data_IF_176698726100
#
_entry.id   IF_176698726100
#
_cell.length_a   1.000
_cell.length_b   1.000
_cell.length_c   1.000
_cell.angle_alpha   90.00
_cell.angle_beta   90.00
_cell.angle_gamma   90.00
#
_symmetry.space_group_name_H-M   'P 1'
#
loop_
_entity.id
_entity.type
_entity.pdbx_description
1 polymer ?
#
# COMPACT_ATOMS: atom_id res chain seq x y z
N UNK A 1 -25.47 6.09 29.65
CA UNK A 1 -23.79 5.96 28.81
C UNK A 1 -24.41 4.95 27.54
N UNK A 2 -23.93 5.14 26.09
CA UNK A 2 -24.00 4.02 25.73
C UNK A 2 -22.98 2.97 25.77
N UNK A 3 -23.68 1.69 26.01
CA UNK A 3 -22.64 0.52 25.99
C UNK A 3 -22.46 -0.12 24.78
N UNK A 4 -21.20 0.37 24.20
CA UNK A 4 -20.89 0.18 22.73
C UNK A 4 -20.30 -1.82 23.26
N UNK A 5 -20.88 -2.34 22.79
CA UNK A 5 -20.78 -4.08 23.01
C UNK A 5 -19.95 -4.64 21.72
N UNK A 6 -20.10 -3.98 20.74
CA UNK A 6 -19.37 -4.38 19.49
C UNK A 6 -19.40 -3.23 18.32
N UNK A 7 -17.97 -2.98 17.95
CA UNK A 7 -17.72 -2.03 16.93
C UNK A 7 -16.78 -2.87 15.72
N UNK A 8 -16.98 -1.82 14.56
CA UNK A 8 -16.41 -2.96 13.26
C UNK A 8 -15.18 -2.27 13.12
N UNK A 9 -13.86 -3.20 12.74
CA UNK A 9 -12.30 -2.40 12.47
C UNK A 9 -12.60 -2.22 10.85
N UNK A 10 -12.17 -1.71 10.08
CA UNK A 10 -11.81 -1.60 8.81
C UNK A 10 -10.17 -2.00 8.69
N UNK A 11 -10.07 -2.65 8.20
CA UNK A 11 -8.13 -2.70 7.52
C UNK A 11 -8.11 -3.04 6.66
N UNK A 12 -7.78 -1.38 6.26
CA UNK A 12 -7.27 -1.32 4.96
C UNK A 12 -5.31 -2.17 4.73
N UNK A 13 -5.88 -3.11 3.30
CA UNK A 13 -4.73 -3.90 3.16
C UNK A 13 -3.79 -3.12 1.99
N UNK A 14 -2.43 -3.59 1.68
CA UNK A 14 -1.19 -2.84 0.94
C UNK A 14 -1.54 -2.98 -0.24
N UNK A 15 -2.43 -3.72 -1.15
CA UNK A 15 -2.78 -4.36 -2.51
C UNK A 15 -4.31 -3.28 -2.73
N UNK A 16 -5.31 -2.74 -1.58
CA UNK A 16 -6.14 -1.71 -1.77
C UNK A 16 -7.29 -2.69 -1.64
N UNK A 17 -7.37 -3.53 -1.14
CA UNK A 17 -8.47 -4.49 -0.26
C UNK A 17 -8.35 -3.93 1.07
N UNK A 18 -9.60 -4.35 1.47
CA UNK A 18 -10.04 -4.26 3.22
C UNK A 18 -11.05 -5.54 3.64
N UNK A 19 -10.54 -5.50 4.71
CA UNK A 19 -11.02 -6.71 5.78
C UNK A 19 -11.91 -5.76 6.71
N UNK A 20 -13.69 -6.58 7.08
CA UNK A 20 -13.77 -5.90 7.80
C UNK A 20 -13.68 -6.79 9.16
N UNK A 21 -13.33 -6.64 10.43
CA UNK A 21 -13.74 -7.21 11.67
C UNK A 21 -14.42 -7.08 12.83
N UNK A 22 -15.00 -7.42 13.03
CA UNK A 22 -16.22 -7.33 14.68
C UNK A 22 -15.40 -7.49 15.51
N UNK A 23 -15.25 -6.19 16.74
CA UNK A 23 -14.07 -6.51 17.45
C UNK A 23 -15.47 -6.33 18.75
N UNK A 24 -14.97 -6.50 20.08
CA UNK A 24 -15.27 -6.28 21.22
C UNK A 24 -14.43 -4.96 21.74
N UNK A 25 -14.84 -4.68 23.04
CA UNK A 25 -14.18 -3.28 23.39
C UNK A 25 -12.89 -3.67 24.53
N UNK A 26 -12.51 -5.01 24.50
CA UNK A 26 -11.32 -5.96 25.09
C UNK A 26 -10.67 -6.10 24.28
N UNK A 27 -10.46 -6.40 22.59
CA UNK A 27 -9.83 -6.43 21.50
C UNK A 27 -8.29 -5.72 21.72
N UNK A 28 -7.23 -6.37 21.98
CA UNK A 28 -6.32 -5.68 22.01
C UNK A 28 -5.16 -5.40 20.36
N UNK A 29 -4.25 -4.03 20.53
CA UNK A 29 -3.59 -4.64 19.34
C UNK A 29 -3.07 -5.94 18.75
N UNK A 30 -2.37 -6.41 19.96
CA UNK A 30 -1.82 -7.86 19.67
C UNK A 30 -2.67 -8.95 18.96
N UNK A 31 -3.92 -8.91 19.92
CA UNK A 31 -5.42 -9.58 19.30
C UNK A 31 -5.47 -9.67 17.47
N UNK A 32 -5.65 -8.48 17.32
CA UNK A 32 -6.63 -8.16 15.82
C UNK A 32 -5.41 -8.27 14.90
N UNK A 33 -3.98 -7.80 15.38
CA UNK A 33 -2.70 -8.13 14.47
C UNK A 33 -2.58 -9.36 14.07
N UNK A 34 -2.85 -10.69 15.32
CA UNK A 34 -2.62 -11.70 15.19
C UNK A 34 -3.30 -12.27 14.59
N UNK A 35 -4.80 -12.04 14.10
CA UNK A 35 -6.25 -12.72 13.60
C UNK A 35 -5.68 -11.85 11.90
N UNK A 36 -5.16 -10.58 11.91
CA UNK A 36 -5.28 -10.25 10.36
C UNK A 36 -3.69 -10.95 9.87
N UNK A 37 -2.50 -10.83 10.55
CA UNK A 37 -1.76 -11.87 10.39
C UNK A 37 -1.93 -13.30 9.78
N UNK A 38 -2.43 -14.06 10.34
CA UNK A 38 -2.88 -15.30 10.81
C UNK A 38 -4.03 -14.97 8.96
N UNK A 39 -5.24 -14.74 9.12
CA UNK A 39 -6.02 -13.92 7.85
C UNK A 39 -5.40 -14.20 6.47
N UNK A 40 -4.18 -13.28 6.20
CA UNK A 40 -3.10 -12.96 4.96
C UNK A 40 -2.28 -14.18 5.43
N UNK A 41 -1.59 -15.07 5.99
CA UNK A 41 -0.82 -16.05 6.13
C UNK A 41 0.53 -15.61 6.04
N UNK A 42 0.61 -14.39 6.69
CA UNK A 42 2.19 -13.58 6.82
C UNK A 42 2.92 -14.45 7.76
N UNK A 43 4.02 -14.50 7.09
CA UNK A 43 5.48 -15.27 7.67
C UNK A 43 6.31 -14.25 8.40
N UNK A 44 6.50 -13.27 7.81
CA UNK A 44 7.63 -12.29 8.51
C UNK A 44 7.05 -11.36 9.54
N UNK A 45 6.43 -11.72 10.53
CA UNK A 45 4.91 -10.79 10.36
C UNK A 45 5.64 -9.77 11.98
N UNK A 46 6.77 -10.00 12.01
CA UNK A 46 7.95 -8.76 12.47
C UNK A 46 7.93 -7.45 12.18
N UNK A 47 7.81 -7.18 10.65
CA UNK A 47 8.12 -6.24 9.53
C UNK A 47 6.38 -5.59 9.43
N UNK A 48 5.69 -6.12 9.81
CA UNK A 48 4.35 -5.53 9.38
C UNK A 48 3.85 -4.90 11.19
N UNK A 49 2.75 -4.16 10.71
CA UNK A 49 2.05 -3.47 12.25
C UNK A 49 0.90 -2.77 11.74
N UNK A 50 0.41 -2.51 12.80
CA UNK A 50 -1.45 -1.87 12.21
C UNK A 50 -1.30 -0.34 12.44
N UNK A 51 -1.32 0.63 11.70
CA UNK A 51 -1.36 1.73 11.92
C UNK A 51 -3.08 2.82 11.64
N UNK A 52 -3.22 3.60 12.61
CA UNK A 52 -4.01 4.28 12.71
C UNK A 52 -3.49 5.63 12.33
N UNK A 53 -4.33 6.37 11.03
CA UNK A 53 -4.23 8.06 10.80
C UNK A 53 -4.51 8.68 11.85
N UNK A 54 -3.34 9.92 12.02
CA UNK A 54 -3.42 10.46 12.70
C UNK A 54 -3.18 11.99 12.26
N UNK A 55 -3.85 12.82 11.70
CA UNK A 55 -3.54 13.83 11.02
C UNK A 55 -3.11 13.48 9.42
N UNK A 56 -2.02 13.68 9.39
CA UNK A 56 -0.98 12.89 8.08
C UNK A 56 -0.33 11.88 8.27
N UNK A 57 -0.06 11.29 9.49
CA UNK A 57 0.84 10.58 9.99
C UNK A 57 -0.07 8.81 10.23
N UNK A 58 0.87 8.13 9.80
CA UNK A 58 0.65 6.49 9.90
C UNK A 58 1.08 6.42 12.12
N UNK A 59 0.17 6.28 12.74
CA UNK A 59 0.86 6.07 14.31
C UNK A 59 0.49 4.31 14.42
N UNK A 60 1.63 3.61 14.75
CA UNK A 60 1.77 2.49 14.84
C UNK A 60 0.98 2.29 15.99
N UNK A 61 -0.23 1.03 16.40
CA UNK A 61 -1.15 0.64 17.15
C UNK A 61 -0.15 -0.54 18.35
N UNK A 62 0.06 0.31 19.76
CA UNK A 62 0.33 -0.51 20.35
C UNK A 62 0.03 -1.76 20.83
N UNK A 63 0.68 -2.90 21.22
CA UNK A 63 0.27 -4.49 20.90
C UNK A 63 -0.27 -4.49 22.75
N UNK A 64 -0.67 -3.72 23.83
CA UNK A 64 -0.82 -3.67 24.76
C UNK A 64 -2.48 -2.51 25.10
N UNK A 65 -2.55 -1.76 23.61
CA UNK A 65 -3.38 -0.68 23.40
C UNK A 65 -4.60 -1.37 23.10
N UNK A 66 -5.57 -0.68 24.12
CA UNK A 66 -7.33 -1.76 22.93
C UNK A 66 -7.38 -0.86 21.91
N UNK A 67 -8.50 -1.33 21.20
CA UNK A 67 -8.87 -1.10 20.15
C UNK A 67 -9.53 -0.19 20.37
N UNK A 68 -10.52 -0.44 21.10
CA UNK A 68 -12.01 1.06 21.59
C UNK A 68 -11.44 1.84 21.95
N UNK A 69 -10.23 1.99 22.44
CA UNK A 69 -9.67 3.62 22.96
C UNK A 69 -9.16 4.26 21.50
N UNK A 70 -9.13 4.03 20.38
CA UNK A 70 -8.36 4.81 19.33
C UNK A 70 -9.99 5.11 18.25
N UNK A 71 -11.39 4.70 19.04
CA UNK A 71 -12.37 5.38 18.44
C UNK A 71 -12.66 7.02 18.78
N UNK A 72 -11.70 7.50 19.82
CA UNK A 72 -11.56 8.73 20.34
C UNK A 72 -10.44 9.63 19.62
N UNK A 73 -9.43 9.10 19.06
CA UNK A 73 -8.42 9.13 18.41
C UNK A 73 -8.28 9.59 16.99
N UNK A 74 -8.97 8.67 16.33
CA UNK A 74 -8.87 8.38 14.76
C UNK A 74 -10.47 9.38 14.34
N UNK A 75 -10.26 10.03 13.27
CA UNK A 75 -11.60 10.65 12.87
C UNK A 75 -12.55 9.26 12.25
N UNK A 76 -12.97 8.58 13.51
CA UNK A 76 -13.72 7.97 13.27
C UNK A 76 -15.05 7.50 12.57
N UNK A 77 -14.49 7.02 11.02
CA UNK A 77 -15.93 7.08 10.31
C UNK A 77 -17.36 7.11 10.70
N UNK A 78 -18.31 7.85 10.71
CA UNK A 78 -19.16 7.61 11.39
C UNK A 78 -20.01 6.34 11.76
N UNK A 79 -20.38 6.01 13.06
CA UNK A 79 -21.31 4.98 13.16
C UNK A 79 -20.04 3.70 13.73
N UNK A 80 -19.33 4.30 14.87
CA UNK A 80 -17.99 3.33 15.23
C UNK A 80 -17.60 2.02 14.60
N UNK A 81 -16.94 2.33 13.21
CA UNK A 81 -16.26 2.09 12.51
C UNK A 81 -14.76 2.83 12.50
N UNK A 82 -13.65 1.78 12.81
CA UNK A 82 -12.48 2.80 12.86
C UNK A 82 -11.40 1.97 11.68
N UNK A 83 -10.98 2.57 11.04
CA UNK A 83 -10.11 2.37 9.65
C UNK A 83 -8.87 2.33 10.52
N UNK A 84 -7.97 1.08 9.62
CA UNK A 84 -7.26 0.87 10.66
C UNK A 84 -5.79 0.38 9.30
N UNK A 85 -4.84 0.79 9.28
CA UNK A 85 -3.99 0.72 7.74
C UNK A 85 -3.17 -0.53 8.59
N UNK A 86 -2.65 -1.57 7.61
CA UNK A 86 -1.52 -2.96 7.47
C UNK A 86 -0.21 -1.90 6.76
N UNK A 87 0.37 -1.97 7.71
CA UNK A 87 1.88 -0.51 7.18
C UNK A 87 3.24 -2.13 7.52
N UNK A 88 4.38 -1.88 6.67
CA UNK A 88 5.54 -1.98 7.10
C UNK A 88 6.22 -1.31 8.15
N UNK A 89 6.31 -1.63 9.11
CA UNK A 89 6.85 -0.67 10.21
C UNK A 89 8.59 -1.21 10.16
N UNK A 90 9.56 -1.73 10.07
CA UNK A 90 10.87 -2.23 9.48
C UNK A 90 11.51 -2.09 8.18
N UNK A 91 11.52 -1.26 7.84
CA UNK A 91 12.22 -1.59 6.11
C UNK A 91 13.73 -2.23 6.24
N UNK A 92 13.20 -3.34 5.96
CA UNK A 92 15.17 -3.67 5.16
C UNK A 92 15.77 -3.56 4.54
N UNK A 93 16.75 -2.52 4.78
CA UNK A 93 17.92 -2.26 3.72
C UNK A 93 18.57 -3.28 2.57
N UNK A 94 18.30 -4.15 2.49
CA UNK A 94 18.94 -5.58 2.21
C UNK A 94 17.94 -6.50 1.35
N UNK A 95 17.96 -5.99 0.13
CA UNK A 95 17.03 -6.97 -0.65
C UNK A 95 16.97 -8.58 -0.56
N UNK A 96 18.59 -9.21 -0.33
CA UNK A 96 18.57 -10.14 -0.08
C UNK A 96 18.10 -11.02 1.04
N UNK A 97 17.56 -10.27 2.08
CA UNK A 97 16.61 -10.59 3.15
C UNK A 97 14.95 -10.67 2.85
N UNK A 98 15.04 -10.28 1.70
CA UNK A 98 13.52 -10.84 0.91
C UNK A 98 13.14 -11.73 0.20
N UNK A 99 13.37 -13.17 1.16
CA UNK A 99 13.53 -14.41 0.38
C UNK A 99 12.72 -14.88 -0.51
N UNK A 100 11.38 -14.46 0.00
CA UNK A 100 10.18 -15.19 -0.35
C UNK A 100 9.50 -14.09 -1.50
N UNK A 101 8.82 -14.99 -2.31
CA UNK A 101 8.12 -13.91 -3.68
C UNK A 101 6.75 -12.98 -2.99
N UNK A 102 6.12 -14.02 -1.79
CA UNK A 102 5.27 -13.18 -1.25
C UNK A 102 5.61 -11.79 -0.21
N UNK A 103 7.05 -11.99 0.43
CA UNK A 103 7.33 -10.85 1.21
C UNK A 103 7.52 -9.83 0.18
N UNK A 104 8.69 -9.86 -1.10
CA UNK A 104 8.59 -9.46 -1.66
C UNK A 104 7.45 -8.55 -2.58
N UNK A 105 6.19 -8.91 -2.71
CA UNK A 105 5.20 -8.22 -2.93
C UNK A 105 5.03 -7.49 -1.98
N UNK A 106 4.18 -7.89 -0.92
CA UNK A 106 4.06 -7.05 -0.05
C UNK A 106 4.86 -5.84 0.25
N UNK A 107 6.26 -5.69 -0.15
CA UNK A 107 7.17 -5.04 0.14
C UNK A 107 7.21 -4.04 -1.15
N UNK A 108 6.54 -4.42 -2.13
CA UNK A 108 6.51 -3.63 -3.55
C UNK A 108 5.50 -2.82 -3.10
N UNK A 109 4.16 -3.01 -2.85
CA UNK A 109 2.93 -2.83 -2.38
C UNK A 109 3.12 -1.58 -1.18
N UNK A 110 3.69 -1.99 -0.20
CA UNK A 110 4.13 -0.65 0.85
C UNK A 110 4.56 0.58 -0.01
N UNK A 111 5.97 0.40 -0.85
CA UNK A 111 6.81 1.34 -1.28
C UNK A 111 5.98 2.28 -2.43
N UNK A 112 4.83 1.31 -3.48
CA UNK A 112 3.76 2.32 -4.20
C UNK A 112 3.18 2.70 -3.21
N UNK A 113 2.13 2.40 -2.47
CA UNK A 113 1.74 3.06 -1.49
C UNK A 113 2.38 4.57 -0.77
N UNK A 114 4.07 4.39 -0.53
CA UNK A 114 4.54 5.19 -0.07
C UNK A 114 5.04 6.16 -1.06
N UNK A 115 5.13 6.31 -2.54
CA UNK A 115 5.23 6.91 -3.68
C UNK A 115 4.23 7.34 -3.78
N UNK A 116 2.86 6.89 -3.73
CA UNK A 116 1.81 7.29 -4.39
C UNK A 116 1.09 8.57 -3.12
N UNK A 117 1.50 8.42 -2.12
CA UNK A 117 0.98 9.40 -0.71
C UNK A 117 2.48 10.31 -0.78
N UNK A 118 3.31 10.70 -1.31
CA UNK A 118 4.39 11.54 -1.50
C UNK A 118 5.48 11.46 -0.51
N UNK A 119 5.44 10.30 0.12
CA UNK A 119 6.19 9.84 1.75
C UNK A 119 7.99 10.06 1.00
N UNK A 120 8.50 9.96 -0.19
CA UNK A 120 9.35 10.60 -0.47
C UNK A 120 9.50 11.42 -2.37
N UNK A 121 10.58 12.23 -2.23
CA UNK A 121 10.77 13.38 -3.59
C UNK A 121 12.02 12.17 -4.69
N UNK A 122 11.80 12.17 -6.15
CA UNK A 122 12.09 12.08 -6.82
C UNK A 122 12.30 12.95 -8.16
N UNK A 123 13.18 12.31 -8.93
CA UNK A 123 12.52 13.48 -10.04
C UNK A 123 11.77 12.48 -11.23
N UNK A 124 11.39 13.46 -12.08
CA UNK A 124 10.62 13.27 -12.84
C UNK A 124 10.50 11.82 -13.97
N UNK A 125 11.96 11.41 -13.98
CA UNK A 125 12.31 9.97 -14.95
C UNK A 125 12.47 8.94 -14.04
N UNK A 126 12.43 8.96 -12.54
CA UNK A 126 12.76 8.29 -11.82
C UNK A 126 11.12 8.07 -11.43
N UNK A 127 9.95 8.62 -11.31
CA UNK A 127 8.70 8.82 -10.74
C UNK A 127 7.84 8.01 -12.30
N UNK A 128 8.57 7.96 -13.19
CA UNK A 128 8.05 7.78 -14.34
C UNK A 128 8.77 5.84 -14.51
N UNK A 129 9.92 5.74 -13.98
CA UNK A 129 10.07 4.59 -14.35
C UNK A 129 9.53 3.30 -13.59
N UNK A 130 9.56 4.31 -12.05
CA UNK A 130 8.30 3.56 -10.81
C UNK A 130 7.11 3.17 -11.11
N UNK A 131 6.27 4.48 -12.05
CA UNK A 131 5.07 4.07 -12.36
C UNK A 131 5.18 2.55 -13.44
N UNK A 132 6.07 3.29 -14.49
CA UNK A 132 6.26 1.73 -15.62
C UNK A 132 6.37 0.79 -15.26
N UNK A 133 7.18 0.64 -14.12
CA UNK A 133 7.27 -0.93 -13.72
C UNK A 133 6.26 -1.23 -12.77
N UNK A 134 5.33 -0.21 -12.09
CA UNK A 134 4.25 -0.72 -11.74
C UNK A 134 3.33 -1.16 -12.69
N UNK A 135 3.14 -0.75 -13.64
CA UNK A 135 2.07 -1.40 -14.60
C UNK A 135 2.84 -2.17 -15.21
N UNK A 136 4.38 -2.20 -15.41
CA UNK A 136 4.28 -3.87 -16.00
C UNK A 136 4.38 -4.97 -14.80
N UNK A 137 3.92 -4.18 -13.18
CA UNK A 137 4.12 -5.60 -12.23
C UNK A 137 2.17 -5.91 -12.54
N UNK A 138 1.34 -4.97 -12.61
CA UNK A 138 0.17 -5.26 -12.29
C UNK A 138 -0.36 -5.92 -14.06
N UNK A 139 -0.51 -5.53 -15.13
CA UNK A 139 -0.71 -5.47 -16.43
C UNK A 139 -0.11 -6.59 -17.25
N UNK A 140 1.50 -6.74 -16.72
CA UNK A 140 2.41 -7.63 -17.46
C UNK A 140 3.08 -6.70 -19.11
N UNK A 141 2.93 -7.36 -20.28
CA UNK A 141 3.72 -6.82 -21.65
C UNK A 141 2.11 -5.79 -21.73
N UNK A 142 2.01 -4.54 -22.12
CA UNK A 142 1.27 -4.06 -22.81
C UNK A 142 0.56 -4.33 -24.31
N UNK A 143 -0.33 -5.10 -24.47
CA UNK A 143 -0.73 -5.68 -25.56
C UNK A 143 -2.61 -4.55 -25.92
N UNK A 144 -2.10 -3.72 -26.77
CA UNK A 144 -2.77 -2.68 -27.81
C UNK A 144 -4.06 -3.63 -27.97
N UNK A 145 -3.89 -5.13 -28.52
CA UNK A 145 -5.73 -5.25 -28.61
C UNK A 145 -6.82 -5.48 -27.47
N UNK A 146 -5.93 -5.41 -26.34
CA UNK A 146 -6.76 -5.83 -25.22
C UNK A 146 -7.04 -4.70 -24.71
N UNK A 147 -5.92 -3.36 -24.44
CA UNK A 147 -6.20 -2.41 -23.20
C UNK A 147 -6.81 -1.34 -23.94
N UNK A 148 -6.25 -0.83 -25.68
CA UNK A 148 -6.51 0.20 -25.99
C UNK A 148 -5.22 1.03 -25.35
N UNK A 149 -5.74 2.64 -25.31
CA UNK A 149 -4.78 3.64 -24.57
C UNK A 149 -5.24 3.84 -23.78
N UNK A 150 -6.14 3.77 -22.78
CA UNK A 150 -6.57 4.58 -21.64
C UNK A 150 -6.67 3.27 -20.83
N UNK A 151 -6.41 2.43 -20.44
CA UNK A 151 -5.76 1.40 -19.50
C UNK A 151 -5.29 1.67 -18.57
N UNK A 152 -5.24 2.68 -18.00
CA UNK A 152 -4.56 3.12 -16.33
C UNK A 152 -4.94 4.41 -16.18
N UNK A 153 -4.80 5.11 -14.95
CA UNK A 153 -5.73 6.20 -14.38
C UNK A 153 -4.32 6.32 -13.71
N UNK A 154 -3.69 7.74 -14.39
CA UNK A 154 -2.36 8.38 -13.50
C UNK A 154 -2.17 8.46 -12.42
N UNK A 155 -3.17 8.80 -11.16
CA UNK A 155 -3.55 9.28 -10.07
C UNK A 155 -2.90 7.56 -9.35
N UNK A 156 -3.28 6.70 -10.01
CA UNK A 156 -2.82 5.12 -9.33
C UNK A 156 -1.57 4.37 -9.78
N UNK A 157 -0.44 5.79 -10.63
CA UNK A 157 1.07 5.03 -11.00
C UNK A 157 1.91 6.26 -10.61
N UNK A 158 1.49 7.57 -10.76
CA UNK A 158 2.31 9.12 -10.58
C UNK A 158 1.71 9.75 -9.23
N UNK A 159 2.33 10.26 -8.37
CA UNK A 159 2.11 11.49 -7.54
C UNK A 159 1.82 12.28 -7.76
N UNK A 160 0.89 13.20 -6.75
CA UNK A 160 -0.26 14.24 -7.81
C UNK A 160 0.89 15.85 -7.84
N UNK A 161 1.92 15.71 -7.29
CA UNK A 161 3.05 16.42 -7.85
C UNK A 161 3.66 16.22 -8.99
N UNK A 162 4.19 15.15 -9.53
CA UNK A 162 4.42 14.56 -10.70
C UNK A 162 3.74 14.64 -11.46
N UNK A 163 2.38 14.76 -11.57
CA UNK A 163 1.15 14.73 -12.57
C UNK A 163 1.26 16.41 -12.92
N UNK A 164 1.46 17.26 -11.83
CA UNK A 164 1.32 18.71 -12.13
C UNK A 164 2.64 19.32 -12.53
N UNK A 165 3.76 18.39 -12.78
CA UNK A 165 5.00 19.11 -13.36
C UNK A 165 5.18 18.44 -14.32
N UNK A 166 4.70 17.76 -14.87
CA UNK A 166 4.43 16.67 -16.56
C UNK A 166 4.08 17.97 -16.84
N UNK A 167 2.40 18.20 -16.40
CA UNK A 167 0.89 18.04 -17.18
C UNK A 167 0.82 16.93 -17.68
N UNK A 168 -0.58 16.30 -17.29
CA UNK A 168 -1.15 15.55 -17.13
C UNK A 168 -0.69 14.83 -18.39
N UNK A 169 -1.22 15.29 -19.81
CA UNK A 169 -1.09 14.74 -21.60
C UNK A 169 0.44 14.24 -21.54
N UNK A 170 1.10 14.78 -20.82
CA UNK A 170 3.00 14.55 -21.11
C UNK A 170 3.02 13.20 -20.28
N UNK A 171 2.10 13.49 -18.88
CA UNK A 171 2.51 12.36 -17.76
C UNK A 171 1.96 11.24 -18.73
N UNK A 172 1.20 11.03 -19.35
CA UNK A 172 0.35 9.70 -19.57
C UNK A 172 0.91 9.19 -20.61
N UNK A 173 1.54 9.94 -21.76
CA UNK A 173 2.15 9.38 -22.91
C UNK A 173 3.51 8.95 -22.37
N UNK A 174 4.18 10.06 -21.43
CA UNK A 174 5.71 9.18 -21.10
C UNK A 174 5.28 8.16 -20.15
N UNK A 175 4.25 8.03 -19.17
CA UNK A 175 4.32 6.43 -18.88
C UNK A 175 4.09 5.37 -19.40
N UNK A 176 3.39 5.12 -20.50
CA UNK A 176 3.13 4.60 -21.31
C UNK A 176 4.19 4.51 -22.06
N UNK A 177 5.18 5.29 -22.42
CA UNK A 177 6.29 4.83 -22.86
C UNK A 177 6.95 4.03 -21.97
N UNK A 178 7.46 4.19 -21.13
CA UNK A 178 7.95 4.11 -19.90
C UNK A 178 7.60 2.11 -19.46
N UNK A 179 6.65 2.18 -19.60
CA UNK A 179 6.13 0.77 -19.51
C UNK A 179 5.84 -0.29 -20.83
N UNK A 180 5.80 0.15 -21.98
CA UNK A 180 5.67 0.16 -23.53
C UNK A 180 7.39 -1.13 -23.43
N UNK A 181 8.50 0.21 -22.76
CA UNK A 181 9.45 -0.14 -22.69
C UNK A 181 10.52 -1.79 -21.99
N UNK A 182 9.54 -2.21 -21.51
CA UNK A 182 9.78 -3.10 -20.15
C UNK A 182 8.68 -4.56 -20.64
N UNK A 183 8.75 -4.47 -22.41
CA UNK A 183 8.23 -5.84 -22.89
C UNK A 183 9.07 -6.80 -22.35
N UNK A 184 8.68 -8.07 -22.35
CA UNK A 184 9.35 -9.16 -21.91
C UNK A 184 9.83 -9.48 -20.12
N UNK A 185 9.43 -8.17 -19.72
CA UNK A 185 9.95 -7.96 -18.17
C UNK A 185 8.61 -8.98 -17.16
N UNK A 186 9.02 -10.06 -16.45
CA UNK A 186 8.25 -10.49 -15.70
C UNK A 186 7.67 -9.68 -14.48
N UNK A 187 5.88 -9.59 -14.28
CA UNK A 187 5.77 -9.32 -13.27
C UNK A 187 6.60 -8.80 -12.25
N UNK A 188 7.09 -10.16 -11.67
CA UNK A 188 8.04 -10.38 -10.51
C UNK A 188 9.34 -9.99 -10.77
N UNK A 189 9.68 -9.42 -11.48
CA UNK A 189 10.72 -9.09 -12.03
C UNK A 189 10.51 -7.64 -12.24
N UNK A 190 9.63 -6.89 -12.51
CA UNK A 190 9.31 -5.67 -12.28
C UNK A 190 9.19 -5.05 -11.07
N UNK A 191 8.77 -5.58 -9.80
CA UNK A 191 8.56 -5.97 -8.75
C UNK A 191 9.82 -5.41 -7.47
N UNK A 192 10.81 -6.39 -8.37
CA UNK A 192 11.82 -6.53 -7.83
C UNK A 192 12.88 -5.39 -8.23
N UNK A 193 12.86 -4.63 -9.49
CA UNK A 193 13.57 -3.56 -10.12
C UNK A 193 12.78 -2.24 -9.23
N UNK A 194 11.65 -2.43 -8.57
CA UNK A 194 10.88 -1.39 -8.34
C UNK A 194 11.87 -1.29 -6.86
N UNK A 195 11.65 -2.48 -6.44
CA UNK A 195 12.33 -2.48 -4.53
C UNK A 195 13.65 -2.03 -4.95
N UNK A 196 14.57 -2.30 -5.73
CA UNK A 196 15.61 -1.84 -6.17
C UNK A 196 15.78 -0.24 -6.47
N UNK A 197 15.06 0.02 -6.97
CA UNK A 197 15.13 1.90 -7.08
C UNK A 197 15.07 2.79 -6.32
N UNK A 198 14.26 2.66 -5.33
CA UNK A 198 14.10 2.97 -3.62
C UNK A 198 15.18 2.24 -2.80
#
# INVERSE_FOLDING_TARGET
>A
EFHISAFTVIIDLLNGDSLDIECIPSVTGKQLYQSVAEHLKLRERYLFGLAYMYGEEHIFIDKKQRIFDLLHSCSALSRNRILIHLRVKFYLNDIHLMRTPSLRHLYYLQLRNDFLEGNYCCDNNIALSIGGLSLQAEFGDYDSSEYGKEYFLLEHYLPYFTIERLNRSVAKTKLHEHHFKLEGISKELAELKYIQIK
#
